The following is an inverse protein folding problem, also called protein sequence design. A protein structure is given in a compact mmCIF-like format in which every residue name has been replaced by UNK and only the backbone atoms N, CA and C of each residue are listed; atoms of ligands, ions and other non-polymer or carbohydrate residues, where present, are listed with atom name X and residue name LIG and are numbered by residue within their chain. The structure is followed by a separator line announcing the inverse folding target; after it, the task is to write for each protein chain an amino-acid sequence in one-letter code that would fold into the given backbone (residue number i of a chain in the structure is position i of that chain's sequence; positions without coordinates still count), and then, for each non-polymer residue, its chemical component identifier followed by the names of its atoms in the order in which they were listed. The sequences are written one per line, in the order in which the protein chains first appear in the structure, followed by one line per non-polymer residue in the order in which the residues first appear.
data_IF_160134337626
#
_entry.id   IF_160134337626
#
_cell.length_a   1.000
_cell.length_b   1.000
_cell.length_c   1.000
_cell.angle_alpha   90.00
_cell.angle_beta   90.00
_cell.angle_gamma   90.00
#
_symmetry.space_group_name_H-M   'P 1'
#
loop_
_entity.id
_entity.type
_entity.pdbx_description
1 polymer ?
#
# COMPACT_ATOMS: atom_id res chain seq x y z
N UNK A 1 -27.21 50.72 -30.52
CA UNK A 1 -27.06 49.22 -30.54
C UNK A 1 -26.54 49.13 -29.00
N UNK A 2 -27.99 48.61 -27.84
CA UNK A 2 -28.20 48.40 -26.93
C UNK A 2 -27.41 47.24 -26.47
N UNK A 3 -26.43 47.01 -25.53
CA UNK A 3 -25.58 46.04 -25.04
C UNK A 3 -26.62 45.15 -23.40
N UNK A 4 -26.94 44.11 -23.43
CA UNK A 4 -27.75 43.21 -22.85
C UNK A 4 -27.25 43.15 -21.61
N UNK A 5 -27.84 43.33 -20.34
CA UNK A 5 -27.53 43.49 -19.09
C UNK A 5 -26.49 42.33 -18.57
N UNK A 6 -26.13 42.65 -17.53
CA UNK A 6 -25.06 42.06 -16.84
C UNK A 6 -25.42 40.65 -16.15
N UNK A 7 -27.15 40.49 -15.60
CA UNK A 7 -27.66 39.83 -15.04
C UNK A 7 -27.68 38.40 -15.56
N UNK A 8 -27.57 38.31 -17.12
CA UNK A 8 -28.08 36.93 -17.21
C UNK A 8 -26.44 35.98 -16.94
N UNK A 9 -25.59 36.35 -16.61
CA UNK A 9 -24.43 35.23 -17.12
C UNK A 9 -24.46 34.58 -15.45
N UNK A 10 -24.66 35.02 -14.24
CA UNK A 10 -24.65 34.26 -12.80
C UNK A 10 -25.25 33.63 -13.47
N UNK A 11 -26.40 33.59 -13.65
CA UNK A 11 -27.78 32.40 -13.69
C UNK A 11 -27.16 31.56 -13.98
N UNK A 12 -27.14 31.26 -15.30
CA UNK A 12 -26.64 30.42 -16.35
C UNK A 12 -25.29 29.83 -15.49
N UNK A 13 -24.28 30.59 -14.84
CA UNK A 13 -23.40 29.90 -14.38
C UNK A 13 -23.56 28.56 -13.70
N UNK A 14 -24.62 28.97 -12.40
CA UNK A 14 -25.46 28.87 -10.73
C UNK A 14 -25.61 27.65 -11.87
N UNK A 15 -26.63 27.15 -12.85
CA UNK A 15 -27.43 26.13 -12.82
C UNK A 15 -26.68 25.29 -13.43
N UNK A 16 -25.37 25.42 -14.56
CA UNK A 16 -24.66 24.42 -14.69
C UNK A 16 -23.48 23.92 -13.83
N UNK A 17 -23.13 24.03 -12.70
CA UNK A 17 -22.75 23.37 -11.54
C UNK A 17 -23.31 22.71 -10.88
N UNK A 18 -24.95 23.35 -10.57
CA UNK A 18 -25.94 22.04 -10.15
C UNK A 18 -26.51 20.85 -10.87
N UNK A 19 -26.33 21.37 -12.03
CA UNK A 19 -26.39 19.87 -13.08
C UNK A 19 -25.58 18.80 -13.01
N UNK A 20 -23.99 19.76 -12.97
CA UNK A 20 -22.80 18.62 -12.75
C UNK A 20 -22.87 18.01 -12.06
N UNK A 21 -23.20 18.64 -10.79
CA UNK A 21 -22.80 18.25 -9.12
C UNK A 21 -24.14 16.71 -8.91
N UNK A 22 -25.27 17.05 -9.64
CA UNK A 22 -26.39 16.19 -9.60
C UNK A 22 -25.93 14.81 -10.55
N UNK A 23 -25.35 15.09 -11.75
CA UNK A 23 -24.72 13.69 -12.58
C UNK A 23 -24.28 13.14 -11.84
N UNK A 24 -22.66 14.06 -11.32
CA UNK A 24 -21.64 13.28 -10.09
C UNK A 24 -22.35 12.06 -9.55
N UNK A 25 -23.58 12.65 -8.50
CA UNK A 25 -23.64 12.17 -7.48
C UNK A 25 -24.97 10.97 -8.29
N UNK A 26 -25.51 11.13 -9.39
CA UNK A 26 -25.66 9.96 -9.86
C UNK A 26 -25.22 8.93 -10.13
N UNK A 27 -23.70 9.53 -10.84
CA UNK A 27 -22.69 8.39 -11.19
C UNK A 27 -22.29 7.37 -10.38
N UNK A 28 -22.21 8.20 -9.29
CA UNK A 28 -21.42 7.68 -7.95
C UNK A 28 -22.67 6.61 -7.61
N UNK A 29 -23.88 6.73 -7.29
CA UNK A 29 -24.76 5.74 -6.77
C UNK A 29 -25.24 4.91 -8.04
N UNK A 30 -24.74 4.87 -9.13
CA UNK A 30 -25.00 3.63 -9.97
C UNK A 30 -23.88 2.77 -9.74
N UNK A 31 -22.34 3.09 -9.74
CA UNK A 31 -21.14 2.62 -9.72
C UNK A 31 -21.13 2.05 -7.99
N UNK A 32 -21.62 2.62 -7.12
CA UNK A 32 -21.61 1.55 -5.68
C UNK A 32 -22.75 0.47 -5.78
N UNK A 33 -23.61 0.61 -6.36
CA UNK A 33 -24.87 -0.68 -7.15
C UNK A 33 -23.91 -1.48 -7.41
N UNK A 34 -23.04 -1.47 -8.69
CA UNK A 34 -22.60 -2.21 -9.48
C UNK A 34 -21.97 -2.89 -9.01
N UNK A 35 -20.62 -2.56 -8.09
CA UNK A 35 -19.71 -2.99 -7.13
C UNK A 35 -20.27 -3.83 -5.95
N UNK A 36 -21.81 -3.40 -5.42
CA UNK A 36 -22.05 -3.98 -4.43
C UNK A 36 -22.97 -5.32 -4.96
N UNK A 37 -23.24 -5.52 -6.31
CA UNK A 37 -23.79 -6.72 -6.83
C UNK A 37 -22.80 -7.39 -7.66
N UNK A 38 -21.77 -6.81 -7.82
CA UNK A 38 -20.36 -8.18 -8.50
C UNK A 38 -19.83 -8.59 -6.97
N UNK A 39 -20.21 -8.31 -5.41
CA UNK A 39 -19.83 -9.29 -4.70
C UNK A 39 -20.92 -10.10 -4.26
N UNK A 40 -20.93 -11.30 -4.54
CA UNK A 40 -21.87 -12.11 -4.18
C UNK A 40 -22.02 -12.35 -2.56
N UNK A 41 -22.87 -12.75 -1.96
CA UNK A 41 -23.14 -12.45 -0.23
C UNK A 41 -22.66 -13.37 0.33
N UNK A 42 -22.20 -15.37 -0.41
CA UNK A 42 -20.88 -16.14 0.00
C UNK A 42 -19.63 -15.43 -0.19
N UNK A 43 -19.65 -14.68 -0.45
CA UNK A 43 -17.79 -14.60 -0.36
C UNK A 43 -17.91 -12.85 0.01
N UNK A 44 -19.24 -12.57 0.60
CA UNK A 44 -18.64 -10.78 0.93
C UNK A 44 -17.83 -10.90 2.62
N UNK A 45 -17.76 -12.19 3.41
CA UNK A 45 -17.27 -12.26 4.48
C UNK A 45 -16.06 -12.53 4.21
N UNK A 46 -15.19 -13.29 3.51
CA UNK A 46 -13.87 -13.76 3.47
C UNK A 46 -13.34 -12.38 2.56
N UNK A 47 -13.93 -11.93 1.76
CA UNK A 47 -13.53 -10.97 0.97
C UNK A 47 -13.24 -9.93 1.85
N UNK A 48 -14.04 -9.41 2.88
CA UNK A 48 -14.02 -8.15 4.13
C UNK A 48 -12.57 -7.95 4.66
N UNK A 49 -12.76 -9.81 5.13
CA UNK A 49 -11.16 -10.08 5.78
C UNK A 49 -10.22 -9.77 5.23
N UNK A 50 -10.39 -10.14 4.03
CA UNK A 50 -9.04 -10.32 2.58
C UNK A 50 -8.23 -8.98 2.79
N UNK A 51 -9.66 -7.91 2.24
CA UNK A 51 -9.05 -6.57 2.50
C UNK A 51 -8.50 -5.79 3.70
N UNK A 52 -9.16 -6.11 4.95
CA UNK A 52 -9.40 -5.50 5.81
C UNK A 52 -7.22 -6.11 6.23
N UNK A 53 -7.10 -7.40 6.18
CA UNK A 53 -5.64 -7.85 6.36
C UNK A 53 -4.80 -6.97 5.32
N UNK A 54 -4.78 -7.05 4.45
CA UNK A 54 -4.27 -6.21 3.03
C UNK A 54 -3.99 -5.35 3.18
N UNK A 55 -5.20 -4.66 3.07
CA UNK A 55 -5.32 -3.00 3.83
C UNK A 55 -5.00 -2.34 5.05
N UNK A 56 -4.90 -3.07 6.06
CA UNK A 56 -5.15 -1.91 7.31
C UNK A 56 -4.21 -2.93 8.17
N UNK A 57 -3.63 -4.02 7.79
CA UNK A 57 -2.64 -5.05 8.67
C UNK A 57 -1.38 -4.95 7.72
N UNK A 58 -1.50 -4.70 6.43
CA UNK A 58 -0.33 -4.85 5.53
C UNK A 58 0.08 -3.29 5.26
N UNK A 59 -0.94 -2.52 5.77
CA UNK A 59 -0.65 -1.40 5.30
C UNK A 59 -0.98 -0.73 3.40
N UNK A 60 -1.40 -1.72 3.07
CA UNK A 60 -1.37 -1.73 1.66
C UNK A 60 -2.88 0.24 1.24
N UNK A 61 -3.38 0.54 2.74
CA UNK A 61 -4.29 1.40 2.66
C UNK A 61 -3.89 2.89 2.04
N UNK A 62 -2.27 2.59 2.50
CA UNK A 62 -1.93 3.91 2.44
C UNK A 62 -1.04 3.95 0.97
N UNK A 63 -0.90 3.26 0.10
CA UNK A 63 -0.56 2.97 -1.41
C UNK A 63 -2.34 3.08 -2.21
N UNK A 64 -3.43 3.04 -1.40
CA UNK A 64 -4.70 2.63 -2.12
C UNK A 64 -4.93 4.21 -2.27
N UNK A 65 -4.92 5.06 -0.68
CA UNK A 65 -5.47 6.41 -0.39
C UNK A 65 -4.39 7.28 -0.25
N UNK A 66 -3.31 7.10 0.10
CA UNK A 66 -2.19 7.80 0.09
C UNK A 66 -1.09 8.02 -0.82
N UNK A 67 -0.09 8.43 -0.31
CA UNK A 67 1.53 8.47 -0.94
C UNK A 67 2.32 7.84 -1.37
N UNK A 68 2.09 6.12 -0.46
CA UNK A 68 3.11 5.42 -0.62
C UNK A 68 2.88 4.63 -2.04
N UNK A 69 4.45 4.69 -2.84
CA UNK A 69 3.60 4.54 -4.05
C UNK A 69 3.48 2.64 -4.45
N UNK A 70 4.02 2.02 -3.80
CA UNK A 70 3.67 0.68 -3.54
C UNK A 70 3.60 -0.60 -1.74
N UNK A 71 3.42 -1.36 -1.56
CA UNK A 71 3.12 -2.50 -0.71
C UNK A 71 3.39 -3.77 -0.76
N UNK A 72 4.41 -3.87 -0.09
CA UNK A 72 4.81 -5.96 0.05
C UNK A 72 4.33 -5.99 0.86
N UNK A 73 3.49 -7.12 0.42
CA UNK A 73 2.49 -8.28 1.55
C UNK A 73 3.71 -9.75 1.75
N UNK A 74 3.73 -10.03 2.67
CA UNK A 74 4.16 -11.22 2.80
C UNK A 74 3.28 -12.37 2.91
N UNK A 75 3.41 -13.43 2.09
CA UNK A 75 1.99 -14.84 2.23
C UNK A 75 3.04 -15.61 3.05
N UNK A 76 2.89 -15.62 4.19
CA UNK A 76 3.38 -16.77 5.09
C UNK A 76 2.87 -18.31 4.92
N UNK A 77 3.03 -19.35 4.12
CA UNK A 77 2.53 -20.84 4.02
C UNK A 77 3.01 -21.50 5.13
N UNK A 78 3.54 -21.07 6.25
CA UNK A 78 4.32 -22.18 7.17
C UNK A 78 2.62 -22.79 8.16
N UNK A 79 2.70 -23.68 8.58
CA UNK A 79 1.22 -24.86 9.18
C UNK A 79 1.75 -23.61 10.71
N UNK A 80 0.51 -23.32 11.12
CA UNK A 80 0.48 -22.67 12.39
C UNK A 80 1.02 -23.48 13.51
N UNK A 81 1.04 -24.97 13.47
CA UNK A 81 2.08 -25.71 14.45
C UNK A 81 3.62 -25.04 14.48
N UNK A 82 3.56 -25.35 13.13
CA UNK A 82 5.33 -24.91 12.96
C UNK A 82 5.37 -23.53 13.51
N UNK A 83 5.23 -22.17 13.41
CA UNK A 83 4.99 -21.37 14.29
C UNK A 83 5.09 -21.37 15.55
N UNK A 84 3.82 -21.79 16.18
CA UNK A 84 3.96 -22.13 17.15
C UNK A 84 5.11 -23.05 18.31
N UNK A 85 5.31 -23.73 17.45
CA UNK A 85 6.82 -24.83 18.17
C UNK A 85 8.27 -23.43 17.68
N UNK A 86 8.08 -23.04 17.15
CA UNK A 86 9.07 -21.35 16.96
C UNK A 86 9.16 -20.68 17.84
N UNK A 87 7.69 -20.06 18.47
CA UNK A 87 7.25 -19.18 19.49
C UNK A 87 7.50 -19.63 20.77
N UNK A 88 7.28 -21.07 20.97
CA UNK A 88 7.65 -21.24 21.90
C UNK A 88 9.25 -21.29 22.53
N UNK A 89 9.80 -21.21 21.70
CA UNK A 89 11.47 -21.11 21.46
C UNK A 89 11.82 -19.57 21.91
N UNK A 90 10.84 -19.01 21.99
CA UNK A 90 11.34 -17.01 22.52
C UNK A 90 11.72 -16.93 23.71
N UNK A 91 12.33 -16.29 24.54
CA UNK A 91 12.09 -15.36 25.76
C UNK A 91 10.78 -14.47 26.05
N UNK A 92 10.20 -14.59 27.35
CA UNK A 92 9.32 -13.60 27.32
C UNK A 92 9.30 -11.92 27.00
N UNK A 93 10.76 -11.22 26.42
CA UNK A 93 10.98 -10.71 25.95
C UNK A 93 10.57 -10.27 24.70
N UNK A 94 10.88 -11.70 24.14
CA UNK A 94 10.95 -11.41 22.58
C UNK A 94 9.33 -11.84 22.43
N UNK A 95 8.74 -12.33 22.98
CA UNK A 95 7.35 -13.14 22.90
C UNK A 95 6.40 -11.79 23.15
N UNK A 96 6.98 -10.84 23.44
CA UNK A 96 5.95 -9.33 23.90
C UNK A 96 6.40 -8.82 22.54
N UNK A 97 7.83 -8.84 22.12
CA UNK A 97 7.65 -8.29 20.71
C UNK A 97 7.45 -8.54 19.12
N UNK A 98 6.64 -10.33 19.58
CA UNK A 98 6.60 -10.60 18.42
C UNK A 98 4.59 -10.51 18.31
N UNK A 99 3.90 -10.15 17.16
CA UNK A 99 2.83 -10.65 16.96
C UNK A 99 2.16 -11.70 17.11
N UNK A 100 1.43 -12.27 18.02
CA UNK A 100 0.67 -13.43 17.69
C UNK A 100 -0.38 -13.09 16.90
N UNK A 101 -0.37 -13.85 15.25
CA UNK A 101 -0.96 -14.13 14.65
C UNK A 101 -1.88 -14.86 14.50
N UNK A 102 -3.14 -14.59 15.34
CA UNK A 102 -4.27 -15.91 15.32
C UNK A 102 -4.94 -16.43 14.64
N UNK A 103 -4.90 -15.99 13.71
CA UNK A 103 -5.51 -16.51 12.04
C UNK A 103 -4.91 -16.19 11.10
N UNK A 104 -3.51 -16.05 10.52
CA UNK A 104 -3.53 -15.82 9.58
C UNK A 104 -3.73 -16.57 8.10
N UNK A 105 -5.01 -16.02 7.97
CA UNK A 105 -5.95 -16.92 6.21
C UNK A 105 -5.66 -15.85 5.30
N UNK A 106 -4.57 -15.03 5.33
CA UNK A 106 -4.30 -13.97 4.46
C UNK A 106 -3.86 -14.88 2.56
N UNK A 107 -3.04 -16.21 2.87
CA UNK A 107 -2.41 -17.02 1.64
C UNK A 107 -3.62 -17.86 1.25
N UNK A 108 -5.05 -18.41 2.47
CA UNK A 108 -6.04 -18.86 1.62
C UNK A 108 -7.19 -17.95 1.07
N UNK A 109 -7.08 -17.04 1.67
CA UNK A 109 -7.69 -15.70 0.78
C UNK A 109 -7.28 -15.37 -0.24
N UNK A 110 -5.99 -15.37 -0.41
CA UNK A 110 -5.22 -15.04 -2.06
C UNK A 110 -5.54 -15.98 -2.77
N UNK A 111 -5.38 -16.90 -2.15
CA UNK A 111 -6.20 -18.31 -3.63
C UNK A 111 -7.40 -18.04 -3.98
N UNK A 112 -8.53 -17.63 -2.96
CA UNK A 112 -10.26 -17.42 -3.78
C UNK A 112 -9.72 -16.09 -3.99
N UNK A 113 -9.36 -14.82 -3.83
CA UNK A 113 -9.38 -13.80 -4.52
C UNK A 113 -8.62 -14.47 -5.80
N UNK A 114 -7.45 -14.83 -5.97
CA UNK A 114 -6.84 -15.13 -7.66
C UNK A 114 -7.80 -15.64 -8.67
N UNK A 115 -8.33 -16.70 -7.99
CA UNK A 115 -9.76 -17.16 -8.98
C UNK A 115 -11.29 -16.24 -9.14
N UNK A 116 -11.77 -14.75 -8.69
CA UNK A 116 -12.71 -14.35 -8.82
C UNK A 116 -11.60 -12.25 -9.21
N UNK A 117 -10.48 -12.19 -9.52
CA UNK A 117 -9.89 -10.93 -8.91
C UNK A 117 -10.46 -10.93 -11.02
N UNK A 118 -9.98 -10.96 -11.88
CA UNK A 118 -10.91 -10.73 -12.80
C UNK A 118 -12.29 -10.33 -13.23
N UNK A 119 -13.10 -10.14 -12.36
CA UNK A 119 -14.34 -9.84 -11.74
C UNK A 119 -14.28 -8.26 -11.46
N UNK A 120 -13.18 -8.06 -11.04
CA UNK A 120 -12.56 -6.65 -10.45
C UNK A 120 -10.99 -5.83 -11.21
N UNK A 121 -11.57 -5.51 -12.27
CA UNK A 121 -10.75 -4.85 -13.13
C UNK A 121 -9.64 -3.68 -12.65
N UNK A 122 -8.44 -3.78 -11.91
CA UNK A 122 -8.01 -3.02 -11.54
C UNK A 122 -7.25 -1.91 -12.54
N UNK A 123 -7.79 -0.43 -12.67
CA UNK A 123 -6.99 0.16 -13.65
C UNK A 123 -5.66 1.15 -13.67
N UNK A 124 -5.63 1.44 -12.11
CA UNK A 124 -4.02 2.54 -11.44
C UNK A 124 -3.34 1.37 -10.58
N UNK A 125 -4.45 0.51 -10.45
CA UNK A 125 -3.24 -0.49 -9.53
C UNK A 125 -3.19 -2.16 -10.28
N UNK A 126 -1.88 -2.70 -9.49
CA UNK A 126 -1.98 -3.86 -9.63
C UNK A 126 -1.51 -4.77 -8.49
N UNK A 127 -2.22 -5.89 -8.37
CA UNK A 127 -2.08 -6.34 -7.21
C UNK A 127 -1.53 -8.02 -7.60
N UNK A 128 0.05 -8.05 -7.64
CA UNK A 128 0.63 -9.05 -8.14
C UNK A 128 1.44 -9.87 -7.28
N UNK A 129 1.29 -11.48 -6.87
CA UNK A 129 2.72 -12.78 -6.55
C UNK A 129 3.23 -12.80 -6.85
N UNK A 130 4.65 -12.54 -6.57
CA UNK A 130 6.34 -12.71 -7.20
C UNK A 130 6.63 -13.65 -5.86
N UNK A 131 7.21 -14.80 -6.74
CA UNK A 131 7.83 -16.05 -6.13
C UNK A 131 9.92 -15.11 -6.14
N UNK A 132 10.06 -14.65 -4.80
CA UNK A 132 11.61 -14.11 -4.82
C UNK A 132 12.89 -15.41 -4.35
N UNK A 133 11.88 -16.30 -3.91
CA UNK A 133 12.95 -17.63 -3.71
C UNK A 133 12.19 -19.16 -3.76
N UNK A 134 13.61 -20.10 -3.72
CA UNK A 134 12.96 -21.32 -4.48
C UNK A 134 12.37 -21.87 -3.24
N UNK A 135 12.15 -21.22 -2.33
CA UNK A 135 11.37 -21.75 -0.87
C UNK A 135 9.59 -21.22 -1.14
N UNK A 136 8.99 -22.52 -1.57
CA UNK A 136 8.01 -22.45 -1.50
C UNK A 136 6.98 -21.95 -0.08
N UNK A 137 7.19 -21.56 0.73
CA UNK A 137 6.55 -21.76 2.30
C UNK A 137 6.66 -20.07 2.45
N UNK A 138 7.28 -19.43 1.57
CA UNK A 138 7.01 -17.82 1.42
C UNK A 138 6.86 -17.34 -0.04
N UNK A 139 5.41 -16.43 -0.07
CA UNK A 139 5.71 -15.75 -1.16
C UNK A 139 5.20 -14.13 -1.24
N UNK A 140 5.28 -13.61 -1.71
CA UNK A 140 5.11 -11.73 -1.86
C UNK A 140 4.14 -11.37 -3.06
N UNK A 141 3.14 -11.24 -2.14
CA UNK A 141 2.33 -9.55 -2.73
C UNK A 141 2.55 -8.33 -3.43
N UNK A 142 3.20 -7.82 -4.26
CA UNK A 142 3.12 -6.49 -4.34
C UNK A 142 1.87 -5.72 -4.83
N UNK A 143 1.63 -4.56 -4.04
CA UNK A 143 0.39 -3.74 -4.42
C UNK A 143 1.02 -2.56 -4.84
N UNK A 144 0.66 -1.91 -5.90
CA UNK A 144 1.26 -0.97 -6.61
C UNK A 144 0.24 0.34 -7.05
N UNK A 145 0.65 1.40 -6.92
CA UNK A 145 0.17 2.26 -7.50
C UNK A 145 0.73 3.07 -8.45
N UNK A 146 0.24 2.76 -10.11
CA UNK A 146 1.06 2.74 -11.39
C UNK A 146 1.51 4.36 -11.42
N UNK A 147 0.93 4.95 -11.42
CA UNK A 147 1.27 6.36 -11.28
C UNK A 147 1.96 7.03 -10.36
N UNK A 148 2.09 6.50 -8.70
CA UNK A 148 2.83 6.92 -7.76
C UNK A 148 4.02 6.33 -8.08
N UNK A 149 4.15 4.92 -8.46
CA UNK A 149 5.66 4.21 -8.58
C UNK A 149 6.32 4.70 -9.63
N UNK A 150 5.61 4.72 -10.88
CA UNK A 150 6.13 5.36 -11.99
C UNK A 150 6.93 7.10 -11.77
N UNK A 151 6.09 7.71 -10.81
CA UNK A 151 6.43 9.34 -10.67
C UNK A 151 7.70 9.20 -9.69
N UNK A 152 8.01 7.99 -8.92
CA UNK A 152 8.83 7.97 -7.99
C UNK A 152 9.84 7.31 -8.61
N UNK A 153 10.04 6.47 -9.43
CA UNK A 153 11.17 6.04 -10.25
C UNK A 153 11.73 7.33 -11.36
N UNK A 154 10.66 7.79 -12.32
CA UNK A 154 11.29 9.27 -12.31
C UNK A 154 12.02 10.29 -12.02
N UNK A 155 11.59 10.34 -10.63
CA UNK A 155 12.07 11.56 -9.80
C UNK A 155 13.49 10.80 -9.76
N UNK A 156 13.70 9.86 -9.37
CA UNK A 156 14.86 9.32 -8.93
C UNK A 156 15.72 8.34 -9.63
N UNK A 157 15.47 8.74 -11.10
CA UNK A 157 15.84 7.87 -12.51
C UNK A 157 17.19 7.56 -12.50
N UNK A 158 18.26 8.83 -12.14
CA UNK A 158 19.52 8.50 -12.22
C UNK A 158 20.26 7.60 -10.67
N UNK A 159 19.71 7.61 -10.09
CA UNK A 159 20.05 6.75 -8.63
C UNK A 159 20.20 5.22 -8.95
N UNK A 160 18.41 4.98 -9.89
CA UNK A 160 17.96 3.85 -10.41
C UNK A 160 19.17 3.21 -11.51
N UNK A 161 19.46 4.22 -12.51
CA UNK A 161 20.05 3.83 -13.28
C UNK A 161 21.32 3.19 -12.89
N UNK A 162 21.87 4.32 -11.90
CA UNK A 162 23.59 4.14 -11.75
C UNK A 162 23.59 2.60 -10.61
N UNK A 163 22.57 2.33 -9.60
CA UNK A 163 22.56 1.47 -9.27
C UNK A 163 22.15 -0.23 -9.92
N UNK A 164 21.56 0.25 -10.98
CA UNK A 164 20.97 -0.80 -12.11
C UNK A 164 21.77 -1.74 -13.01
N UNK A 165 22.58 -0.21 -13.55
CA UNK A 165 23.26 -0.08 -14.39
C UNK A 165 23.29 -0.34 -16.23
N UNK A 166 21.81 0.05 -16.32
CA UNK A 166 21.27 0.22 -17.73
C UNK A 166 20.02 1.08 -17.50
N UNK A 167 19.31 1.42 -18.75
CA UNK A 167 18.13 2.60 -18.95
C UNK A 167 17.11 1.69 -18.57
N UNK A 168 16.02 2.30 -18.03
CA UNK A 168 14.70 1.54 -18.81
C UNK A 168 13.48 2.65 -18.45
N UNK A 169 12.43 2.48 -18.93
CA UNK A 169 11.37 2.73 -18.86
C UNK A 169 10.46 3.03 -17.95
N UNK A 170 10.21 4.04 -16.74
CA UNK A 170 9.70 4.05 -15.75
C UNK A 170 7.96 3.41 -16.10
N UNK A 171 7.79 3.29 -16.47
CA UNK A 171 5.92 2.85 -16.86
C UNK A 171 5.90 1.45 -17.57
N UNK A 172 7.16 1.04 -18.44
CA UNK A 172 6.99 -0.69 -18.88
C UNK A 172 7.66 -1.35 -17.42
N UNK A 173 8.17 -0.78 -16.68
CA UNK A 173 8.84 -1.96 -15.75
C UNK A 173 8.00 -1.77 -14.90
N UNK A 174 6.85 -0.74 -14.16
CA UNK A 174 5.55 -0.84 -13.53
C UNK A 174 4.87 -2.22 -13.22
N UNK A 175 4.83 -2.22 -15.43
CA UNK A 175 3.61 -3.29 -15.70
C UNK A 175 4.66 -4.77 -15.46
N UNK A 176 6.33 -4.56 -15.74
CA UNK A 176 7.14 -5.99 -15.81
C UNK A 176 7.03 -6.80 -14.25
N UNK A 177 6.41 -5.92 -13.76
CA UNK A 177 6.63 -6.86 -12.09
C UNK A 177 5.64 -8.01 -12.02
N UNK A 178 4.92 -8.28 -13.35
CA UNK A 178 4.40 -9.21 -13.16
C UNK A 178 4.94 -10.61 -13.59
N UNK A 179 6.46 -10.00 -14.15
CA UNK A 179 7.30 -10.99 -15.08
C UNK A 179 8.49 -11.49 -14.21
N UNK A 180 8.06 -12.67 -13.26
CA UNK A 180 9.26 -13.18 -12.24
C UNK A 180 10.26 -13.51 -12.75
N UNK A 181 10.57 -13.08 -13.82
CA UNK A 181 12.34 -13.05 -14.78
C UNK A 181 12.51 -11.83 -15.19
N UNK A 182 11.86 -10.81 -14.43
CA UNK A 182 12.20 -9.44 -14.88
C UNK A 182 13.81 -9.13 -14.17
N UNK A 183 14.48 -8.43 -14.96
CA UNK A 183 15.74 -8.14 -15.02
C UNK A 183 15.90 -6.96 -13.86
N UNK A 184 14.82 -5.62 -14.29
CA UNK A 184 14.74 -4.85 -13.50
C UNK A 184 14.43 -5.08 -12.01
N UNK A 185 13.39 -5.96 -12.06
CA UNK A 185 13.16 -5.84 -10.54
C UNK A 185 14.09 -6.92 -9.86
N UNK A 186 13.95 -7.99 -10.23
CA UNK A 186 14.95 -8.82 -9.23
C UNK A 186 16.36 -7.96 -8.91
N UNK A 187 16.87 -6.86 -10.07
CA UNK A 187 18.52 -5.87 -9.38
C UNK A 187 17.31 -5.00 -8.53
N UNK A 188 16.23 -4.44 -8.34
CA UNK A 188 15.75 -3.68 -7.61
C UNK A 188 15.44 -4.33 -6.15
N UNK A 189 14.93 -5.83 -5.73
CA UNK A 189 14.82 -6.19 -5.00
C UNK A 189 16.18 -6.37 -3.75
N UNK A 190 17.11 -6.52 -4.87
CA UNK A 190 18.47 -6.46 -3.93
C UNK A 190 18.99 -5.42 -3.51
N UNK A 191 18.13 -4.36 -3.54
CA UNK A 191 19.34 -2.79 -3.59
C UNK A 191 17.47 -2.41 -2.25
N UNK A 192 18.16 -2.28 -0.96
CA UNK A 192 17.44 -1.76 0.37
C UNK A 192 16.94 -0.29 0.07
N UNK A 193 17.83 0.51 -0.74
CA UNK A 193 17.90 1.72 -1.22
C UNK A 193 16.64 2.22 -2.27
N UNK A 194 16.90 1.23 -3.53
CA UNK A 194 15.38 1.66 -4.40
C UNK A 194 14.23 0.81 -3.85
N UNK A 195 14.35 0.04 -2.78
CA UNK A 195 13.08 -0.23 -2.38
C UNK A 195 12.52 0.36 -1.19
N UNK A 196 12.87 0.97 -0.57
CA UNK A 196 13.20 1.94 0.45
C UNK A 196 12.12 3.48 -0.33
N UNK A 197 12.83 3.82 -1.47
CA UNK A 197 11.87 4.98 -2.62
C UNK A 197 10.51 4.15 -2.62
N UNK A 198 10.57 3.02 -3.35
CA UNK A 198 9.57 2.30 -3.56
C UNK A 198 8.32 2.44 -2.67
N UNK A 199 8.70 2.11 -1.15
CA UNK A 199 8.10 1.56 -0.47
C UNK A 199 7.62 3.13 0.70
N UNK A 200 7.99 4.03 -0.17
CA UNK A 200 7.74 5.27 0.36
C UNK A 200 7.76 5.96 1.68
N UNK A 201 9.33 5.53 2.19
CA UNK A 201 9.84 5.68 3.43
C UNK A 201 10.58 6.94 3.22
N UNK A 202 10.71 7.79 1.88
CA UNK A 202 11.42 8.83 1.83
C UNK A 202 12.72 9.10 1.49
N UNK A 203 13.71 10.13 1.22
CA UNK A 203 15.14 9.34 0.69
C UNK A 203 16.03 9.60 1.68
N UNK A 204 15.89 10.23 2.67
CA UNK A 204 16.84 10.46 4.08
C UNK A 204 16.80 8.93 4.84
N UNK A 205 15.20 8.48 4.94
CA UNK A 205 15.23 7.49 5.30
C UNK A 205 15.67 5.66 4.60
N UNK A 206 15.82 6.00 3.41
CA UNK A 206 16.10 4.78 2.21
C UNK A 206 17.38 5.20 2.37
N UNK A 207 18.14 6.15 2.43
CA UNK A 207 19.67 6.58 2.17
C UNK A 207 20.57 6.33 3.07
N UNK A 208 19.79 6.36 4.82
CA UNK A 208 20.53 6.25 5.58
C UNK A 208 20.59 4.87 6.11
N UNK A 209 19.02 4.41 5.96
CA UNK A 209 18.74 2.54 5.81
C UNK A 209 20.16 1.73 5.44
N UNK A 210 19.89 2.02 3.85
CA UNK A 210 20.97 1.48 3.00
C UNK A 210 22.21 1.51 3.61
N UNK A 211 22.93 2.75 4.18
CA UNK A 211 24.42 3.27 3.94
C UNK A 211 24.71 2.31 5.36
N UNK A 212 23.43 1.86 6.63
CA UNK A 212 23.87 1.42 7.96
C UNK A 212 23.57 0.42 7.98
N UNK A 213 22.79 -0.72 6.77
CA UNK A 213 23.25 -2.33 6.79
C UNK A 213 23.72 -2.56 5.32
N UNK A 214 24.86 -1.60 5.23
CA UNK A 214 26.19 -2.28 4.35
C UNK A 214 27.05 -2.03 5.93
N UNK A 215 27.52 -2.86 6.23
CA UNK A 215 29.02 -3.21 7.01
C UNK A 215 30.08 -2.45 7.22
N UNK A 216 30.55 -1.60 5.95
CA UNK A 216 31.05 -0.61 5.84
C UNK A 216 31.20 0.44 6.04
N UNK A 217 29.94 1.21 6.89
CA UNK A 217 29.56 2.45 7.75
C UNK A 217 29.24 2.46 9.11
N UNK A 218 29.43 1.35 9.17
CA UNK A 218 28.78 1.47 10.99
C UNK A 218 30.06 2.12 12.21
N UNK A 219 30.94 3.03 11.59
CA UNK A 219 31.78 4.16 12.02
C UNK A 219 31.19 5.24 11.66
N UNK A 220 30.78 5.60 10.81
CA UNK A 220 30.82 6.70 9.94
C UNK A 220 29.26 7.60 10.16
N UNK A 221 28.04 7.01 10.77
CA UNK A 221 26.80 7.15 10.64
C UNK A 221 26.54 6.80 12.49
N UNK A 222 27.12 7.15 13.17
CA UNK A 222 27.08 6.90 14.87
C UNK A 222 26.08 8.10 15.02
N UNK A 223 26.23 8.98 13.88
CA UNK A 223 25.13 10.22 14.48
C UNK A 223 23.76 10.74 14.66
N UNK A 224 23.16 9.27 13.39
CA UNK A 224 21.81 8.79 13.30
C UNK A 224 21.63 7.47 13.98
N UNK A 225 20.72 7.57 15.12
CA UNK A 225 20.16 6.53 15.89
C UNK A 225 19.09 6.49 15.04
N UNK A 226 18.77 5.37 14.72
CA UNK A 226 17.07 4.84 13.67
C UNK A 226 15.84 4.78 15.15
N UNK A 227 14.87 5.21 14.66
CA UNK A 227 14.16 5.31 15.37
C UNK A 227 12.22 4.53 14.61
N UNK A 228 11.86 3.85 15.04
CA UNK A 228 10.59 3.34 14.60
C UNK A 228 9.82 3.82 14.04
N UNK A 229 9.75 4.20 12.82
CA UNK A 229 8.11 5.46 12.83
C UNK A 229 6.83 5.05 13.43
N UNK A 230 6.84 3.81 14.01
CA UNK A 230 5.65 3.70 15.01
C UNK A 230 6.58 3.11 15.81
N UNK A 231 5.48 2.79 17.19
CA UNK A 231 5.62 1.90 18.31
C UNK A 231 5.40 0.13 17.69
N UNK A 232 5.71 -0.96 18.15
CA UNK A 232 5.46 -2.37 17.57
C UNK A 232 4.02 -2.23 18.01
N UNK A 233 3.16 -3.00 16.98
CA UNK A 233 1.50 -3.02 17.88
C UNK A 233 1.89 -4.65 18.65
N UNK A 234 2.46 -4.41 20.19
CA UNK A 234 2.53 -5.99 21.04
C UNK A 234 0.65 -5.45 21.47
N UNK A 235 0.17 -6.84 21.09
CA UNK A 235 -0.79 -7.12 21.90
C UNK A 235 -2.32 -7.20 20.81
N UNK A 236 -2.80 -7.83 21.23
CA UNK A 236 -4.98 -7.61 20.88
C UNK A 236 -5.36 -6.42 20.76
N UNK A 237 -4.84 -5.53 19.73
CA UNK A 237 -5.73 -4.33 19.35
C UNK A 237 -6.23 -4.76 17.88
N UNK A 238 -7.66 -4.95 18.04
CA UNK A 238 -8.13 -5.18 16.83
C UNK A 238 -7.92 -4.32 15.80
N UNK A 239 -7.71 -4.00 14.54
CA UNK A 239 -7.00 -3.32 13.41
C UNK A 239 -8.22 -2.78 12.73
N UNK A 240 -8.93 -1.84 12.62
CA UNK A 240 -10.02 -1.16 12.21
C UNK A 240 -9.76 -0.22 11.35
N UNK A 241 -10.56 0.80 10.59
CA UNK A 241 -10.70 1.74 9.79
C UNK A 241 -10.35 3.09 10.96
N UNK A 242 -10.61 2.70 12.21
CA UNK A 242 -10.77 3.79 13.17
C UNK A 242 -9.25 3.74 13.74
N UNK A 243 -8.74 2.73 13.95
CA UNK A 243 -7.25 2.12 14.36
C UNK A 243 -6.37 0.90 13.83
N UNK A 244 -5.66 2.01 12.64
CA UNK A 244 -4.77 1.49 12.08
C UNK A 244 -3.29 2.44 12.13
N UNK A 245 -2.59 1.53 11.90
CA UNK A 245 -1.05 2.18 12.11
C UNK A 245 -0.81 2.77 10.74
N UNK A 246 0.35 3.52 10.95
CA UNK A 246 1.09 4.30 9.32
C UNK A 246 2.25 3.23 9.49
N UNK A 247 2.47 3.59 8.20
CA UNK A 247 3.62 2.32 8.07
C UNK A 247 5.16 2.32 8.32
N UNK A 248 5.43 1.03 8.34
CA UNK A 248 6.34 0.91 9.47
C UNK A 248 7.71 0.83 9.10
N UNK A 249 8.68 1.44 9.19
CA UNK A 249 10.04 2.12 8.70
C UNK A 249 10.68 2.31 9.78
N UNK A 250 12.40 2.51 9.52
CA UNK A 250 13.01 2.91 10.07
C UNK A 250 13.46 4.52 9.52
N UNK A 251 13.35 5.67 11.22
CA UNK A 251 13.36 6.89 10.74
C UNK A 251 14.48 7.20 11.02
N UNK A 252 15.21 8.36 10.45
CA UNK A 252 16.34 8.92 10.96
C UNK A 252 16.84 10.30 10.86
N UNK A 253 15.06 11.13 11.07
CA UNK A 253 15.31 12.47 11.48
C UNK A 253 14.43 12.64 12.17
N UNK A 254 13.94 14.16 13.10
CA UNK A 254 13.66 14.50 13.83
C UNK A 254 13.16 15.98 13.77
N UNK A 255 11.75 16.60 13.72
CA UNK A 255 10.91 15.65 13.30
C UNK A 255 11.19 15.06 11.65
N UNK A 256 10.68 14.10 11.25
CA UNK A 256 10.63 13.52 10.45
C UNK A 256 9.18 13.92 9.89
N UNK A 257 9.20 14.58 8.36
CA UNK A 257 8.74 14.66 7.77
C UNK A 257 7.76 13.63 7.19
N UNK A 258 8.01 12.20 6.92
CA UNK A 258 7.61 11.48 6.05
C UNK A 258 6.46 11.12 7.60
N UNK A 259 6.80 10.67 8.38
CA UNK A 259 5.99 10.35 9.87
C UNK A 259 4.58 11.45 9.93
N UNK A 260 5.13 12.71 9.80
CA UNK A 260 4.00 13.80 9.79
C UNK A 260 3.26 13.48 8.66
N UNK A 261 3.98 13.31 7.40
CA UNK A 261 2.27 13.07 6.39
C UNK A 261 1.78 12.29 6.47
N UNK A 262 2.78 10.46 6.75
CA UNK A 262 1.54 9.44 7.03
C UNK A 262 0.90 9.28 8.17
N UNK A 263 0.73 10.62 8.95
CA UNK A 263 0.00 11.16 10.41
C UNK A 263 -1.34 11.70 9.88
N UNK A 264 -1.19 12.29 8.84
CA UNK A 264 -1.76 13.64 8.12
C UNK A 264 -2.86 12.45 7.45
N UNK A 265 -2.20 11.92 6.37
CA UNK A 265 -2.86 10.61 5.84
C UNK A 265 -4.08 9.51 6.15
N UNK A 266 -3.46 9.05 7.23
CA UNK A 266 -4.46 8.29 8.19
C UNK A 266 -5.68 8.97 8.69
N UNK A 267 -5.14 10.22 8.94
CA UNK A 267 -6.75 10.98 9.71
C UNK A 267 -7.47 11.04 7.96
N UNK A 268 -7.15 11.02 7.32
CA UNK A 268 -7.82 11.70 6.05
C UNK A 268 -8.52 10.23 5.27
N UNK A 269 -7.55 9.44 5.76
CA UNK A 269 -8.15 7.90 4.94
C UNK A 269 -9.60 7.43 6.00
N UNK A 270 -8.92 7.82 7.62
CA UNK A 270 -10.85 7.58 8.42
C UNK A 270 -11.93 8.44 8.20
N UNK A 271 -11.21 9.75 8.11
CA UNK A 271 -12.80 10.35 7.62
C UNK A 271 -13.19 10.35 6.02
N UNK A 272 -12.53 9.44 5.26
CA UNK A 272 -13.43 8.54 4.16
C UNK A 272 -13.89 7.08 4.48
N UNK A 273 -13.59 6.65 5.43
CA UNK A 273 -14.18 5.44 5.47
C UNK A 273 -15.11 5.20 7.19
N UNK A 274 -15.55 6.53 7.90
CA UNK A 274 -16.30 6.84 8.47
C UNK A 274 -17.75 6.62 8.23
N UNK A 275 -18.55 5.61 8.55
CA UNK A 275 -20.13 5.33 8.33
C UNK A 275 -19.76 4.59 7.04
N UNK A 276 -18.83 4.52 6.17
CA UNK A 276 -19.04 3.23 5.03
C UNK A 276 -18.82 1.96 5.19
N UNK A 277 -19.38 1.53 4.41
CA UNK A 277 -19.11 -0.45 4.54
C UNK A 277 -17.64 0.16 3.25
N UNK A 278 -17.07 -0.51 4.11
CA UNK A 278 -15.12 -0.60 3.77
C UNK A 278 -14.94 -1.55 2.68
N UNK A 279 -15.68 -2.58 2.54
CA UNK A 279 -15.14 -3.26 1.17
C UNK A 279 -15.61 -2.96 -0.08
N UNK A 280 -17.23 -2.52 0.29
CA UNK A 280 -17.54 -1.51 -1.09
C UNK A 280 -16.66 -0.42 -1.28
N UNK A 281 -16.23 0.58 -0.56
CA UNK A 281 -15.04 1.73 -0.58
C UNK A 281 -14.25 1.30 -1.15
N UNK A 282 -13.03 0.37 -0.57
CA UNK A 282 -12.39 -0.31 -1.28
C UNK A 282 -12.34 -0.76 -2.25
N UNK A 283 -13.36 -1.42 -3.21
CA UNK A 283 -13.13 -2.30 -4.02
C UNK A 283 -13.73 -0.96 -5.24
N UNK A 284 -14.51 -0.47 -4.35
CA UNK A 284 -15.14 1.07 -5.71
C UNK A 284 -13.47 1.96 -6.24
N UNK A 285 -12.33 2.03 -4.80
CA UNK A 285 -11.22 2.57 -5.10
C UNK A 285 -10.48 1.64 -6.45
N UNK A 286 -10.39 0.74 -5.87
CA UNK A 286 -9.26 -0.30 -6.45
C UNK A 286 -10.01 -0.28 -7.96
N UNK A 287 -11.12 -0.34 -8.50
CA UNK A 287 -11.98 -0.53 -9.93
C UNK A 287 -11.71 1.04 -10.51
N UNK A 288 -11.69 2.00 -10.17
CA UNK A 288 -11.52 3.70 -10.52
C UNK A 288 -10.14 3.77 -11.25
#
# INVERSE_FOLDING_TARGET
MKFPSKNNFSTIFKGSIYIFAILFFFASCTWSKKVHNLVEKSNREWMTKFFQDLMLEEEAIFTLWGSKPMTLIILDHHDETEYLVWYEKFSEEEKQNCRIIETYDLPENWEKWSKISHKFPMKNYLLVKRKLSDDDSISYVYFVDIGQTTSMMQKHYSTFKQILGFDFDPIEVVYDIQNNNSRFWTSVEQSSLLMGFLFGYGELNATAFHLKSREKLENSIEFLEPRPSRKSLVGKVGISTENFPIPAFMSFDEPDAVIEQYQKEREAIRAKYAGKDFLNLTLERLMH
#
